data_IF_967498063174
#
_entry.id   IF_967498063174
#
_cell.length_a   1.000
_cell.length_b   1.000
_cell.length_c   1.000
_cell.angle_alpha   90.00
_cell.angle_beta   90.00
_cell.angle_gamma   90.00
#
_symmetry.space_group_name_H-M   'P 1'
#
loop_
_entity.id
_entity.type
_entity.pdbx_description
1 polymer ?
#
# COMPACT_ATOMS: atom_id res chain seq x y z
N UNK A 1 10.22 15.49 28.29
CA UNK A 1 9.14 14.77 27.47
C UNK A 1 10.59 14.35 26.14
N UNK A 2 10.84 13.44 26.17
CA UNK A 2 11.67 12.58 25.00
C UNK A 2 10.89 12.46 23.94
N UNK A 3 10.47 13.28 22.88
CA UNK A 3 9.41 12.56 21.98
C UNK A 3 10.73 11.62 21.12
N UNK A 4 10.15 10.52 21.91
CA UNK A 4 10.18 8.80 20.87
C UNK A 4 9.92 9.06 19.44
N UNK A 5 11.09 9.22 18.38
CA UNK A 5 11.20 9.69 17.20
C UNK A 5 10.15 8.33 16.60
N UNK A 6 9.11 8.23 15.98
CA UNK A 6 8.98 7.24 14.75
C UNK A 6 9.90 6.70 13.65
N UNK A 7 10.23 5.80 14.02
CA UNK A 7 10.57 4.66 13.12
C UNK A 7 10.42 4.43 11.38
N UNK A 8 11.53 4.98 11.21
CA UNK A 8 10.77 5.11 9.00
C UNK A 8 11.95 4.46 8.29
N UNK A 9 11.75 3.53 7.57
CA UNK A 9 12.48 3.30 6.38
C UNK A 9 12.78 4.00 5.51
N UNK A 10 14.17 4.16 4.76
CA UNK A 10 14.94 4.94 3.96
C UNK A 10 13.98 5.40 2.84
N UNK A 11 13.34 4.71 2.38
CA UNK A 11 12.63 4.37 0.57
C UNK A 11 11.03 3.87 1.06
N UNK A 12 9.86 4.53 0.86
CA UNK A 12 8.85 3.59 0.90
C UNK A 12 7.60 4.35 0.08
N UNK A 13 6.26 4.13 0.01
CA UNK A 13 5.27 4.73 0.01
C UNK A 13 4.51 5.19 1.23
N UNK A 14 4.72 5.98 1.91
CA UNK A 14 3.89 6.81 3.04
C UNK A 14 2.26 6.73 2.52
N UNK A 15 1.94 7.38 2.12
CA UNK A 15 0.44 6.91 1.34
C UNK A 15 0.20 7.25 0.04
N UNK A 16 -0.95 6.78 -0.01
CA UNK A 16 -0.89 6.40 -1.88
C UNK A 16 -2.62 6.69 -2.19
N UNK A 17 -2.64 6.43 -3.36
CA UNK A 17 -4.29 7.26 -3.69
C UNK A 17 -3.89 5.57 -4.78
N UNK A 18 -5.23 4.45 -4.54
CA UNK A 18 -5.70 3.58 -5.66
C UNK A 18 -6.69 3.74 -6.53
N UNK A 19 -6.60 3.43 -7.72
CA UNK A 19 -7.45 3.82 -8.98
C UNK A 19 -7.67 2.64 -9.57
N UNK A 20 -9.27 1.99 -10.07
CA UNK A 20 -9.50 0.96 -10.23
C UNK A 20 -10.21 1.74 -12.36
N UNK A 21 -9.52 1.50 -13.25
CA UNK A 21 -9.61 1.76 -14.56
C UNK A 21 -9.84 0.33 -15.54
N UNK A 22 -9.46 -0.73 -14.68
CA UNK A 22 -9.97 -2.19 -14.92
C UNK A 22 -11.66 -2.03 -15.27
N UNK A 23 -11.80 -3.15 -15.99
CA UNK A 23 -13.10 -3.71 -16.35
C UNK A 23 -14.01 -4.10 -14.96
N UNK A 24 -14.84 -3.84 -14.95
CA UNK A 24 -15.71 -4.14 -13.61
C UNK A 24 -15.08 -3.94 -12.18
N UNK A 25 -15.57 -5.07 -11.01
CA UNK A 25 -15.37 -4.71 -9.64
C UNK A 25 -13.91 -5.60 -9.52
N UNK A 26 -13.29 -5.13 -8.43
CA UNK A 26 -11.49 -5.52 -7.85
C UNK A 26 -12.06 -5.68 -6.36
N UNK A 27 -11.31 -6.60 -5.83
CA UNK A 27 -10.95 -6.77 -4.53
C UNK A 27 -9.28 -6.43 -4.44
N UNK A 28 -9.36 -5.22 -3.98
CA UNK A 28 -7.87 -4.91 -2.99
C UNK A 28 -7.08 -5.19 -1.54
N UNK A 29 -6.22 -6.27 -1.44
CA UNK A 29 -5.69 -6.47 -0.68
C UNK A 29 -4.24 -5.95 -0.29
N UNK A 30 -3.97 -4.68 0.46
CA UNK A 30 -2.57 -4.07 1.11
C UNK A 30 -2.03 -4.87 2.33
N UNK A 31 -0.61 -5.22 1.52
CA UNK A 31 0.01 -6.30 2.54
C UNK A 31 1.03 -5.07 2.81
N UNK A 32 1.56 -4.70 4.57
CA UNK A 32 2.11 -4.17 5.21
C UNK A 32 3.37 -4.95 5.45
N UNK A 33 4.87 -4.23 5.80
CA UNK A 33 5.77 -5.06 6.47
C UNK A 33 5.44 -5.22 7.46
N UNK A 34 5.59 -6.81 8.07
CA UNK A 34 5.24 -7.02 9.10
C UNK A 34 6.24 -6.30 10.17
N UNK A 35 5.42 -6.33 11.74
CA UNK A 35 6.26 -5.56 12.68
C UNK A 35 7.68 -7.06 13.22
N UNK A 36 8.82 -6.48 13.30
CA UNK A 36 10.18 -7.14 13.57
C UNK A 36 9.63 -7.67 14.97
N UNK A 37 8.62 -7.29 15.77
CA UNK A 37 8.51 -7.77 17.02
C UNK A 37 7.05 -8.59 16.93
N UNK A 38 6.51 -9.19 15.80
CA UNK A 38 5.27 -9.88 15.44
C UNK A 38 5.55 -10.91 13.91
N UNK A 39 6.34 -11.59 14.99
CA UNK A 39 7.40 -12.57 13.46
C UNK A 39 5.98 -13.54 12.39
N UNK A 40 4.61 -13.32 12.52
CA UNK A 40 3.88 -13.82 12.08
C UNK A 40 2.82 -13.26 12.07
N UNK A 41 2.59 -12.11 11.84
CA UNK A 41 1.64 -11.09 11.79
C UNK A 41 1.79 -10.29 10.48
N UNK A 42 1.26 -10.48 9.53
CA UNK A 42 1.06 -9.89 8.37
C UNK A 42 -0.30 -8.92 8.20
N UNK A 43 0.31 -7.66 8.12
CA UNK A 43 -0.75 -7.04 8.77
C UNK A 43 -1.29 -6.36 7.06
N UNK A 44 -2.38 -6.21 6.65
CA UNK A 44 -3.45 -6.22 5.68
C UNK A 44 -4.85 -5.05 5.80
N UNK A 45 -5.18 -4.76 4.76
CA UNK A 45 -6.20 -4.09 4.51
C UNK A 45 -6.73 -4.79 3.30
N UNK A 46 -8.11 -4.95 3.32
CA UNK A 46 -9.28 -5.13 2.05
C UNK A 46 -10.16 -4.01 1.66
N UNK A 47 -10.16 -3.59 0.29
CA UNK A 47 -11.02 -2.91 -0.26
C UNK A 47 -11.67 -3.16 -1.44
N UNK A 48 -12.83 -2.39 -1.22
CA UNK A 48 -13.38 -3.21 -2.82
C UNK A 48 -13.54 -2.05 -3.78
N UNK A 49 -13.15 -2.21 -5.29
CA UNK A 49 -13.46 -0.53 -5.68
C UNK A 49 -14.12 -1.37 -7.70
N UNK A 50 -15.57 -0.21 -7.67
CA UNK A 50 -16.10 -0.34 -8.53
C UNK A 50 -15.17 0.17 -9.89
N UNK A 51 -15.40 0.14 -11.48
CA UNK A 51 -14.81 0.90 -12.19
C UNK A 51 -14.84 2.26 -12.15
N UNK A 52 -13.86 3.02 -12.21
CA UNK A 52 -13.55 4.16 -11.82
C UNK A 52 -13.33 5.18 -10.57
N UNK A 53 -13.50 3.88 -10.07
CA UNK A 53 -13.52 4.34 -8.12
C UNK A 53 -11.73 4.51 -7.91
N UNK A 54 -12.01 5.42 -6.76
CA UNK A 54 -10.55 6.16 -6.55
C UNK A 54 -10.51 5.48 -4.69
N UNK A 55 -9.47 4.93 -4.29
CA UNK A 55 -9.18 4.63 -2.78
C UNK A 55 -8.10 5.54 -2.38
N UNK A 56 -7.81 5.98 -1.48
CA UNK A 56 -7.02 6.59 -0.20
C UNK A 56 -6.49 5.97 1.17
N UNK A 57 -5.28 5.51 0.54
CA UNK A 57 -4.71 5.06 1.78
C UNK A 57 -3.64 5.66 2.75
N UNK A 58 -3.75 5.81 4.36
CA UNK A 58 -2.98 6.77 4.88
C UNK A 58 -1.73 5.86 5.27
N UNK A 59 -0.99 6.64 5.90
CA UNK A 59 0.33 6.14 6.90
C UNK A 59 -0.25 5.15 7.62
N UNK A 60 0.36 3.35 7.60
CA UNK A 60 0.23 2.93 8.51
C UNK A 60 1.54 2.74 9.22
N UNK A 61 0.92 3.61 10.51
CA UNK A 61 1.70 3.82 12.09
C UNK A 61 1.49 2.68 13.28
N UNK A 62 2.42 1.70 13.70
CA UNK A 62 2.19 1.02 15.31
C UNK A 62 2.36 1.42 15.88
N UNK A 63 1.81 1.78 16.66
CA UNK A 63 2.21 2.19 18.12
C UNK A 63 2.87 0.67 19.55
N UNK A 64 4.20 0.57 19.92
CA UNK A 64 5.00 -0.41 20.41
C UNK A 64 4.77 0.31 22.19
N UNK A 65 3.88 1.84 22.25
CA UNK A 65 4.01 2.38 23.89
C UNK A 65 4.74 3.33 24.17
N UNK A 66 6.18 2.65 23.86
CA UNK A 66 7.31 3.32 24.38
C UNK A 66 7.75 4.41 22.79
N UNK A 67 7.50 4.16 21.76
CA UNK A 67 7.66 4.57 20.45
C UNK A 67 6.92 4.40 19.13
N UNK A 68 6.58 4.70 18.01
CA UNK A 68 6.18 4.17 17.41
C UNK A 68 7.12 3.87 15.95
N UNK A 69 6.39 3.01 15.36
CA UNK A 69 6.68 2.63 13.93
C UNK A 69 5.76 2.49 12.40
N UNK A 70 6.49 3.42 11.61
CA UNK A 70 5.63 3.03 10.20
C UNK A 70 5.74 1.48 9.87
N UNK A 71 4.95 0.66 9.12
CA UNK A 71 4.91 -0.39 8.38
C UNK A 71 4.21 -0.17 7.10
N UNK A 72 5.75 -0.06 5.97
CA UNK A 72 5.34 0.63 4.75
C UNK A 72 4.60 -0.95 4.07
N UNK A 73 3.82 -0.16 2.92
CA UNK A 73 3.34 -0.96 2.21
C UNK A 73 4.63 -1.87 1.41
N UNK A 74 4.12 -3.10 1.23
CA UNK A 74 5.10 -4.09 0.60
C UNK A 74 4.40 -5.21 -0.43
N UNK A 75 3.38 -4.96 -0.99
CA UNK A 75 2.65 -5.52 -1.66
C UNK A 75 1.06 -5.66 -2.03
N UNK A 76 0.78 -4.92 -3.15
CA UNK A 76 -0.79 -4.65 -3.58
C UNK A 76 -1.19 -6.34 -4.28
N UNK A 77 -2.12 -6.89 -3.89
CA UNK A 77 -2.31 -8.09 -4.58
C UNK A 77 -3.88 -7.84 -5.23
N UNK A 78 -4.93 -7.90 -6.16
CA UNK A 78 -5.65 -7.63 -7.07
C UNK A 78 -6.72 -9.09 -7.51
N UNK A 79 -7.34 -9.11 -6.86
CA UNK A 79 -8.49 -10.14 -7.11
C UNK A 79 -9.35 -9.52 -8.21
N UNK A 80 -10.23 -10.28 -8.92
CA UNK A 80 -11.32 -9.76 -10.02
C UNK A 80 -12.50 -10.77 -9.80
N UNK A 81 -13.32 -10.08 -10.26
CA UNK A 81 -14.72 -11.08 -10.06
C UNK A 81 -14.49 -12.83 -11.11
N UNK A 82 -13.51 -12.91 -11.66
CA UNK A 82 -13.65 -13.90 -13.13
C UNK A 82 -12.29 -14.86 -11.60
N UNK A 83 -11.84 -14.55 -10.78
CA UNK A 83 -10.72 -15.16 -9.66
C UNK A 83 -9.47 -14.82 -9.77
N UNK A 84 -9.10 -13.82 -10.92
CA UNK A 84 -7.66 -13.73 -11.18
C UNK A 84 -7.25 -12.80 -10.41
N UNK A 85 -5.73 -13.59 -9.82
CA UNK A 85 -5.24 -12.46 -8.95
C UNK A 85 -3.95 -11.58 -9.44
N UNK A 86 -3.78 -10.61 -9.59
CA UNK A 86 -2.16 -10.37 -9.59
C UNK A 86 -2.06 -9.75 -8.34
N UNK A 87 -0.75 -9.14 -8.92
CA UNK A 87 0.19 -8.44 -7.70
C UNK A 87 1.53 -7.82 -8.28
N UNK A 88 1.64 -6.52 -7.15
CA UNK A 88 2.87 -5.90 -7.20
C UNK A 88 3.50 -5.52 -5.61
N UNK A 89 4.55 -6.01 -6.12
CA UNK A 89 5.85 -6.21 -4.57
C UNK A 89 6.37 -4.60 -4.80
N UNK A 90 6.73 -4.08 -3.47
CA UNK A 90 7.91 -3.32 -3.31
C UNK A 90 9.03 -4.15 -3.98
N UNK A 91 10.57 -2.95 -4.06
CA UNK A 91 10.23 -2.31 -4.76
C UNK A 91 9.15 -1.00 -5.41
N UNK A 92 7.95 -0.71 -5.74
CA UNK A 92 7.90 0.23 -6.24
C UNK A 92 8.68 0.87 -7.40
N UNK A 93 8.42 0.87 -8.91
CA UNK A 93 8.87 1.27 -9.78
C UNK A 93 8.83 2.88 -9.21
N UNK A 94 9.93 3.62 -9.50
CA UNK A 94 9.98 5.22 -9.48
C UNK A 94 9.75 5.50 -7.84
N UNK A 95 9.58 4.95 -6.76
CA UNK A 95 9.96 4.90 -5.65
C UNK A 95 11.26 4.74 -4.51
N UNK A 96 12.05 6.11 -5.30
CA UNK A 96 13.55 5.41 -4.37
C UNK A 96 13.92 6.65 -3.14
N UNK A 97 12.44 7.53 -2.51
CA UNK A 97 12.48 8.17 -1.22
C UNK A 97 11.32 7.94 -0.60
N UNK A 98 11.10 8.41 0.18
CA UNK A 98 9.83 8.58 0.71
C UNK A 98 9.04 8.97 -0.10
N UNK A 99 7.74 8.92 -0.21
CA UNK A 99 6.53 9.72 -1.13
C UNK A 99 5.55 9.78 -0.83
N UNK A 100 4.66 10.40 -0.84
CA UNK A 100 3.58 11.03 -0.89
C UNK A 100 2.64 11.00 -1.74
N UNK A 101 1.23 10.87 -1.35
CA UNK A 101 0.14 10.67 -2.63
C UNK A 101 0.15 9.87 -3.91
N UNK A 102 1.16 8.60 -3.73
CA UNK A 102 1.64 7.71 -4.88
C UNK A 102 0.06 7.44 -5.35
N UNK A 103 0.61 7.36 -6.60
CA UNK A 103 -0.99 6.29 -7.35
C UNK A 103 -0.54 5.10 -7.74
N UNK A 104 -1.23 4.25 -7.73
CA UNK A 104 -1.33 2.63 -8.19
C UNK A 104 -2.94 3.02 -9.22
N UNK A 105 -2.37 2.48 -10.29
CA UNK A 105 -3.42 2.16 -11.15
C UNK A 105 -3.76 1.08 -11.40
N UNK A 106 -4.62 0.33 -11.17
CA UNK A 106 -5.28 -1.16 -11.81
C UNK A 106 -5.95 -0.85 -13.03
N UNK A 107 -5.79 -1.81 -14.00
CA UNK A 107 -5.76 -1.50 -15.32
C UNK A 107 -6.31 -3.38 -15.86
N UNK A 108 -6.95 -3.62 -16.88
CA UNK A 108 -6.75 -4.76 -17.31
C UNK A 108 -5.50 -5.66 -17.79
N UNK A 109 -5.28 -6.88 -16.81
CA UNK A 109 -3.77 -7.46 -17.10
C UNK A 109 -3.25 -6.62 -16.08
N UNK A 110 -2.61 -5.69 -15.52
CA UNK A 110 -2.13 -5.23 -14.51
C UNK A 110 -1.90 -4.35 -13.87
N UNK A 111 -1.31 -4.01 -12.51
CA UNK A 111 -1.66 -2.91 -11.51
C UNK A 111 0.29 -1.99 -11.97
N UNK A 112 0.00 -0.98 -12.48
CA UNK A 112 1.17 0.27 -12.48
C UNK A 112 1.20 1.27 -11.00
N UNK A 113 2.33 1.49 -11.41
CA UNK A 113 3.25 2.50 -10.32
C UNK A 113 3.65 3.30 -11.11
N UNK A 114 2.56 4.83 -11.14
CA UNK A 114 2.29 5.93 -11.99
C UNK A 114 3.22 7.00 -11.38
N UNK A 115 3.87 7.20 -10.43
CA UNK A 115 4.31 8.59 -9.54
C UNK A 115 3.23 9.52 -8.67
N UNK A 116 3.69 10.28 -8.66
CA UNK A 116 2.95 11.14 -7.27
C UNK A 116 1.50 11.83 -8.21
N UNK A 117 0.09 11.53 -7.42
CA UNK A 117 -0.82 12.16 -8.16
C UNK A 117 -0.86 13.60 -7.13
N UNK A 118 -0.70 14.98 -8.26
CA UNK A 118 -0.94 16.16 -8.32
C UNK A 118 -2.03 16.48 -7.79
#
# INVERSE_FOLDING_TARGET
MSSYGCVRPPAYVRDCIIRNDSDGHVQIRLIYESSPEDNNSTSHSVVHLGQGQIHRVDEKIVDHGSWTAVQPLQRIEVTRSDGQTMHLAAPFEGVNTVVRNWLFVIENGTIKSTGRSS
#
